data_IF_874011925499
#
_entry.id   IF_874011925499
#
_cell.length_a   1.000
_cell.length_b   1.000
_cell.length_c   1.000
_cell.angle_alpha   90.00
_cell.angle_beta   90.00
_cell.angle_gamma   90.00
#
_symmetry.space_group_name_H-M   'P 1'
#
loop_
_entity.id
_entity.type
_entity.pdbx_description
1 polymer ?
#
# COMPACT_ATOMS: atom_id res chain seq x y z
N UNK A 1 10.29 22.10 -38.66
CA UNK A 1 10.91 22.13 -37.00
C UNK A 1 10.07 20.17 -37.34
N UNK A 2 11.90 19.30 -36.63
CA UNK A 2 11.08 18.03 -36.80
C UNK A 2 10.61 17.70 -35.14
N UNK A 3 9.03 17.13 -35.08
CA UNK A 3 8.31 17.12 -34.20
C UNK A 3 9.14 15.52 -33.48
N UNK A 4 10.35 16.26 -32.03
CA UNK A 4 10.40 15.24 -31.47
C UNK A 4 9.13 14.04 -31.20
N UNK A 5 9.63 12.59 -31.36
CA UNK A 5 8.12 11.70 -31.04
C UNK A 5 7.86 12.01 -29.69
N UNK A 6 6.90 11.81 -29.45
CA UNK A 6 6.75 11.60 -28.20
C UNK A 6 6.71 10.19 -27.30
N UNK A 7 7.50 10.37 -25.59
CA UNK A 7 7.73 9.43 -24.92
C UNK A 7 6.27 8.90 -24.94
N UNK A 8 6.57 7.53 -24.04
CA UNK A 8 5.57 6.99 -23.47
C UNK A 8 5.46 6.27 -21.80
N UNK A 9 4.14 6.52 -21.29
CA UNK A 9 4.15 6.59 -20.07
C UNK A 9 3.52 5.06 -19.36
N UNK A 10 4.26 4.84 -18.37
CA UNK A 10 3.68 3.18 -17.93
C UNK A 10 3.50 3.16 -16.46
N UNK A 11 1.96 3.35 -15.89
CA UNK A 11 1.92 3.11 -14.87
C UNK A 11 1.53 1.77 -13.95
N UNK A 12 2.58 1.56 -13.41
CA UNK A 12 3.36 0.24 -12.88
C UNK A 12 3.06 0.24 -11.67
N UNK A 13 2.30 -1.29 -11.44
CA UNK A 13 2.17 -1.78 -10.14
C UNK A 13 3.22 -3.13 -9.63
N UNK A 14 3.82 -2.37 -8.31
CA UNK A 14 5.04 -2.71 -8.15
C UNK A 14 4.77 -3.87 -7.15
N UNK A 15 3.65 -4.57 -6.91
CA UNK A 15 2.83 -5.67 -5.91
C UNK A 15 2.86 -5.12 -4.60
N UNK A 16 2.57 -6.02 -3.36
CA UNK A 16 2.43 -5.57 -2.27
C UNK A 16 3.86 -5.47 -1.10
N UNK A 17 4.76 -5.86 -1.46
CA UNK A 17 5.82 -5.82 -0.95
C UNK A 17 7.12 -6.86 -1.65
N UNK A 18 6.61 -8.05 -1.29
CA UNK A 18 7.71 -8.92 -1.82
C UNK A 18 8.50 -8.34 -3.53
N UNK A 19 9.60 -8.20 -4.14
CA UNK A 19 10.00 -8.23 -5.25
C UNK A 19 9.57 -9.05 -6.00
N UNK A 20 9.81 -9.99 -5.84
CA UNK A 20 8.98 -11.80 -6.35
C UNK A 20 7.55 -11.27 -7.68
N UNK A 21 6.86 -10.50 -6.63
CA UNK A 21 5.34 -10.47 -7.05
C UNK A 21 5.41 -9.29 -8.18
N UNK A 22 6.60 -9.13 -9.07
CA UNK A 22 6.17 -8.21 -9.82
C UNK A 22 5.39 -8.76 -11.18
N UNK A 23 5.14 -8.66 -11.71
CA UNK A 23 4.56 -9.06 -12.79
C UNK A 23 6.06 -8.84 -14.38
N UNK A 24 5.56 -10.28 -15.42
CA UNK A 24 6.86 -10.13 -16.58
C UNK A 24 6.98 -8.85 -17.00
N UNK A 25 5.41 -8.25 -17.36
CA UNK A 25 5.39 -7.06 -17.87
C UNK A 25 5.81 -5.55 -17.17
N UNK A 26 5.71 -5.78 -16.06
CA UNK A 26 6.21 -4.45 -15.04
C UNK A 26 7.99 -4.94 -15.11
N UNK A 27 8.45 -5.98 -15.06
CA UNK A 27 9.90 -5.90 -15.30
C UNK A 27 10.40 -5.63 -16.68
N UNK A 28 9.70 -5.84 -17.75
CA UNK A 28 10.23 -5.55 -19.15
C UNK A 28 10.08 -3.84 -19.63
N UNK A 29 8.94 -3.40 -18.98
CA UNK A 29 8.96 -2.07 -19.37
C UNK A 29 9.50 -0.97 -18.32
N UNK A 30 10.39 -1.68 -17.38
CA UNK A 30 11.18 -1.25 -15.96
C UNK A 30 12.62 -1.84 -17.13
N UNK A 31 13.12 -2.98 -17.28
CA UNK A 31 14.25 -2.49 -18.47
C UNK A 31 14.45 -1.75 -19.93
N UNK A 32 13.21 -1.14 -20.01
CA UNK A 32 13.37 -0.21 -21.03
C UNK A 32 13.42 1.04 -20.77
N UNK A 33 12.87 1.36 -19.51
CA UNK A 33 12.91 3.19 -19.31
C UNK A 33 14.06 4.13 -19.14
N UNK A 34 13.93 5.49 -19.25
CA UNK A 34 14.60 6.36 -18.66
C UNK A 34 14.14 7.18 -17.65
N UNK A 35 13.16 7.15 -17.14
CA UNK A 35 12.48 7.65 -16.16
C UNK A 35 12.33 6.52 -15.03
N UNK A 36 12.14 6.97 -13.79
CA UNK A 36 11.00 6.18 -13.05
C UNK A 36 10.56 6.86 -12.22
N UNK A 37 9.05 7.78 -11.75
CA UNK A 37 8.90 8.43 -10.80
C UNK A 37 8.11 6.85 -9.81
N UNK A 38 8.85 6.72 -8.50
CA UNK A 38 8.82 5.73 -7.38
C UNK A 38 7.81 6.37 -6.43
N UNK A 39 6.98 5.80 -5.81
CA UNK A 39 6.48 5.92 -4.45
C UNK A 39 7.10 5.56 -3.33
N UNK A 40 6.59 5.56 -2.14
CA UNK A 40 7.61 5.58 -0.86
C UNK A 40 7.16 3.80 -0.51
N UNK A 41 5.99 3.54 -0.80
CA UNK A 41 5.43 2.43 -0.21
C UNK A 41 6.08 1.26 -1.17
N UNK A 42 7.00 1.22 -2.84
CA UNK A 42 7.18 0.45 -3.20
C UNK A 42 8.66 0.06 -2.51
N UNK A 43 9.07 -1.37 -2.70
CA UNK A 43 10.14 -2.09 -2.32
C UNK A 43 11.10 -1.47 -3.23
N UNK A 44 12.10 -1.24 -2.73
CA UNK A 44 12.86 -0.56 -3.85
C UNK A 44 14.32 -1.44 -4.53
N UNK A 45 14.22 -2.64 -3.92
CA UNK A 45 14.39 -3.73 -4.47
C UNK A 45 14.56 -4.03 -6.30
N UNK A 46 13.11 -3.73 -6.34
CA UNK A 46 12.17 -3.85 -7.61
C UNK A 46 13.20 -2.54 -8.43
N UNK A 47 13.88 -1.61 -8.48
CA UNK A 47 14.44 -0.99 -9.37
C UNK A 47 16.00 -1.62 -9.81
N UNK A 48 16.41 -2.69 -9.17
CA UNK A 48 17.62 -3.44 -10.17
C UNK A 48 17.27 -4.34 -11.39
N UNK A 49 15.66 -4.25 -11.92
CA UNK A 49 14.68 -4.09 -12.83
C UNK A 49 15.01 -3.26 -14.10
N UNK A 50 14.97 -1.91 -13.16
CA UNK A 50 15.61 -0.54 -14.27
C UNK A 50 16.57 -0.38 -15.18
N UNK A 51 16.28 -0.03 -16.12
CA UNK A 51 17.31 0.24 -17.35
C UNK A 51 18.46 0.94 -16.54
N UNK A 52 19.56 0.69 -16.52
CA UNK A 52 20.81 1.37 -16.23
C UNK A 52 21.40 2.86 -16.93
N UNK A 53 21.35 3.57 -16.05
CA UNK A 53 21.63 4.90 -16.17
C UNK A 53 19.72 5.55 -16.02
N UNK A 54 18.75 5.12 -15.61
CA UNK A 54 17.77 5.68 -16.16
C UNK A 54 17.80 6.60 -14.47
N UNK A 55 17.29 7.79 -14.62
CA UNK A 55 16.84 8.52 -13.64
C UNK A 55 15.61 8.16 -12.71
N UNK A 56 16.15 8.04 -11.49
CA UNK A 56 15.11 7.39 -10.63
C UNK A 56 14.49 8.78 -9.52
N UNK A 57 13.21 9.38 -9.20
CA UNK A 57 12.96 10.08 -9.00
C UNK A 57 11.55 9.75 -7.86
N UNK A 58 11.89 10.10 -6.33
CA UNK A 58 11.14 9.80 -5.44
C UNK A 58 10.35 10.67 -5.24
N UNK A 59 8.96 10.07 -5.33
CA UNK A 59 7.40 11.33 -5.27
C UNK A 59 7.01 11.22 -3.96
N UNK A 60 7.39 9.78 -3.49
CA UNK A 60 6.55 9.80 -1.89
C UNK A 60 6.80 10.58 -0.54
N UNK A 61 5.88 10.58 0.23
CA UNK A 61 6.34 11.52 1.38
C UNK A 61 7.46 10.58 2.33
N UNK A 62 8.90 11.68 2.38
CA UNK A 62 9.34 11.68 3.56
C UNK A 62 9.29 12.66 4.86
N UNK A 63 9.64 12.17 5.85
CA UNK A 63 9.42 12.68 7.07
C UNK A 63 10.20 14.45 6.81
N UNK A 64 10.03 15.43 6.63
CA UNK A 64 10.52 16.65 6.91
C UNK A 64 10.59 17.24 5.53
N UNK A 65 10.27 16.65 4.58
CA UNK A 65 9.96 17.22 3.05
C UNK A 65 8.76 17.31 2.07
N UNK A 66 8.90 18.32 1.68
CA UNK A 66 7.48 19.20 1.05
C UNK A 66 6.68 18.06 0.08
N UNK A 67 5.90 17.58 0.42
CA UNK A 67 5.04 16.60 -0.70
C UNK A 67 4.39 16.99 -1.71
N UNK A 68 4.99 16.15 -3.01
CA UNK A 68 4.60 16.53 -4.04
C UNK A 68 3.36 16.31 -4.14
N UNK A 69 2.64 17.49 -4.37
CA UNK A 69 0.99 17.22 -4.71
C UNK A 69 0.79 16.04 -5.90
N UNK A 70 -0.35 15.59 -6.06
CA UNK A 70 -0.72 14.30 -7.26
C UNK A 70 -0.85 15.30 -8.44
N UNK A 71 -0.86 16.41 -8.41
CA UNK A 71 -0.91 17.70 -9.72
C UNK A 71 0.32 17.92 -10.23
N UNK A 72 1.38 17.55 -9.47
CA UNK A 72 2.68 18.04 -9.43
C UNK A 72 3.27 16.76 -9.98
N UNK A 73 2.99 15.02 -9.85
CA UNK A 73 3.32 13.96 -10.42
C UNK A 73 2.65 14.23 -11.62
N UNK A 74 1.55 14.43 -11.59
CA UNK A 74 0.46 14.76 -13.49
C UNK A 74 1.84 15.50 -14.46
N UNK A 75 2.13 16.44 -13.80
CA UNK A 75 2.41 17.46 -14.65
C UNK A 75 4.49 16.76 -14.94
N UNK A 76 4.70 16.06 -13.86
CA UNK A 76 6.64 15.56 -13.81
C UNK A 76 5.97 14.40 -15.06
N UNK A 77 5.00 13.34 -15.05
CA UNK A 77 4.69 12.55 -15.99
C UNK A 77 4.54 13.05 -17.82
N UNK A 78 3.79 13.97 -17.45
CA UNK A 78 3.85 14.60 -19.12
C UNK A 78 4.40 15.53 -19.37
N UNK A 79 5.71 15.94 -18.35
CA UNK A 79 6.83 16.77 -18.74
C UNK A 79 8.27 15.80 -19.56
N UNK A 80 8.20 15.13 -18.79
CA UNK A 80 9.35 13.83 -19.16
C UNK A 80 8.78 13.31 -20.45
N UNK A 81 7.61 12.41 -20.77
CA UNK A 81 7.40 11.89 -21.73
C UNK A 81 7.26 12.67 -23.04
N UNK A 82 6.84 14.03 -22.90
CA UNK A 82 7.45 15.25 -24.00
C UNK A 82 8.62 15.55 -24.49
N UNK A 83 9.53 15.29 -23.44
CA UNK A 83 10.92 15.12 -23.79
C UNK A 83 11.18 13.45 -24.40
N UNK A 84 10.11 12.87 -25.16
CA UNK A 84 10.33 11.73 -25.83
C UNK A 84 11.07 10.61 -24.74
N UNK A 85 10.61 10.50 -23.68
CA UNK A 85 11.11 9.82 -22.77
C UNK A 85 10.66 8.66 -22.39
N UNK A 86 11.02 7.61 -22.14
CA UNK A 86 9.65 6.46 -21.53
C UNK A 86 9.98 6.60 -19.94
N UNK A 87 8.78 6.94 -19.29
CA UNK A 87 9.19 6.96 -18.11
C UNK A 87 8.05 6.03 -17.38
N UNK A 88 8.25 5.30 -16.30
CA UNK A 88 7.65 4.26 -15.66
C UNK A 88 7.36 5.17 -14.35
N UNK A 89 5.85 5.06 -13.91
CA UNK A 89 5.02 5.60 -12.64
C UNK A 89 5.17 4.12 -11.74
N UNK A 90 5.76 3.90 -11.04
CA UNK A 90 5.89 2.68 -10.09
C UNK A 90 5.38 3.02 -8.50
N UNK A 91 4.41 2.45 -8.40
CA UNK A 91 3.25 2.17 -7.49
C UNK A 91 2.68 1.01 -6.44
N UNK A 92 2.87 1.21 -5.45
CA UNK A 92 2.83 -0.03 -4.15
C UNK A 92 1.56 -0.60 -4.67
N UNK A 93 1.28 -2.01 -4.55
CA UNK A 93 0.04 -2.69 -5.09
C UNK A 93 -0.32 -2.73 -6.61
N UNK A 94 -1.24 -2.55 -7.06
CA UNK A 94 -1.77 -1.94 -8.50
C UNK A 94 -2.06 -0.54 -8.40
N UNK A 95 -2.22 0.02 -9.40
CA UNK A 95 -2.35 1.31 -10.03
C UNK A 95 -3.62 1.90 -9.83
N UNK A 96 -4.89 0.92 -9.81
CA UNK A 96 -5.93 1.39 -10.14
C UNK A 96 -6.92 0.78 -9.03
N UNK A 97 -6.00 0.24 -7.58
CA UNK A 97 -7.25 -0.42 -6.60
C UNK A 97 -6.33 0.58 -5.59
N UNK A 98 -7.08 1.88 -5.04
CA UNK A 98 -6.93 2.65 -4.38
C UNK A 98 -5.66 3.63 -4.11
N UNK A 99 -4.44 3.50 -5.48
CA UNK A 99 -3.77 3.96 -6.31
C UNK A 99 -3.85 5.46 -7.00
N UNK A 100 -4.50 6.23 -6.68
CA UNK A 100 -4.76 6.98 -7.79
C UNK A 100 -4.34 6.90 -8.98
N UNK A 101 -4.06 5.98 -9.88
CA UNK A 101 -3.31 5.74 -11.32
C UNK A 101 -4.70 5.96 -12.13
N UNK A 102 -6.04 6.02 -11.99
CA UNK A 102 -7.04 6.58 -12.97
C UNK A 102 -6.52 8.68 -12.84
N UNK A 103 -6.51 8.84 -11.94
CA UNK A 103 -6.01 10.65 -12.01
C UNK A 103 -5.08 10.68 -13.27
N UNK A 104 -3.95 9.88 -12.46
CA UNK A 104 -2.84 10.15 -13.74
C UNK A 104 -3.06 9.72 -14.84
N UNK A 105 -3.72 8.57 -15.10
CA UNK A 105 -4.14 8.67 -16.67
C UNK A 105 -4.91 9.03 -16.93
N UNK A 106 -6.20 9.96 -16.34
CA UNK A 106 -6.85 11.13 -16.93
C UNK A 106 -5.81 12.22 -17.26
N UNK A 107 -4.88 12.75 -16.59
CA UNK A 107 -4.11 13.59 -16.46
C UNK A 107 -3.15 13.55 -18.07
N UNK A 108 -2.43 12.31 -18.27
CA UNK A 108 -1.58 11.90 -19.47
C UNK A 108 -3.20 11.93 -21.05
N UNK A 109 -4.27 11.53 -20.81
CA UNK A 109 -4.72 11.68 -21.75
C UNK A 109 -5.59 12.77 -22.62
N UNK A 110 -5.71 13.77 -21.21
CA UNK A 110 -5.72 15.20 -21.21
C UNK A 110 -4.30 16.28 -22.29
N UNK A 111 -3.16 15.36 -21.97
CA UNK A 111 -2.19 15.95 -22.39
C UNK A 111 -1.46 15.43 -23.80
N UNK A 112 -2.46 14.42 -24.48
CA UNK A 112 -1.97 13.80 -25.53
C UNK A 112 -0.66 13.10 -25.39
N UNK A 113 -0.56 12.27 -24.08
CA UNK A 113 0.68 11.25 -24.03
C UNK A 113 0.03 10.00 -24.57
N UNK A 114 0.69 9.16 -25.06
CA UNK A 114 0.74 7.93 -24.93
C UNK A 114 0.84 7.12 -23.87
N UNK A 115 0.23 6.39 -23.00
CA UNK A 115 0.13 5.31 -21.85
C UNK A 115 -0.06 3.96 -21.89
N UNK A 116 -0.12 3.26 -20.78
CA UNK A 116 0.17 1.59 -20.76
C UNK A 116 -0.21 1.91 -19.23
N UNK A 117 -1.55 0.97 -18.27
CA UNK A 117 -1.21 0.65 -17.28
C UNK A 117 -0.75 -1.10 -16.98
N UNK A 118 0.20 -1.26 -16.32
CA UNK A 118 0.92 -2.77 -15.72
C UNK A 118 0.01 -3.20 -14.73
N UNK A 119 -1.11 -3.66 -14.48
CA UNK A 119 -1.18 -4.53 -13.23
C UNK A 119 -0.42 -5.04 -12.10
N UNK A 120 -0.92 -4.65 -11.21
CA UNK A 120 0.30 -5.43 -10.22
C UNK A 120 -0.46 -6.70 -9.14
N UNK A 121 -0.19 -7.33 -8.31
CA UNK A 121 -0.59 -7.52 -7.11
C UNK A 121 -1.36 -6.79 -6.34
N UNK A 122 -2.42 -6.76 -6.29
CA UNK A 122 -3.09 -6.09 -4.80
C UNK A 122 -2.27 -6.28 -3.43
N UNK A 123 -2.66 -5.33 -2.43
CA UNK A 123 -2.11 -5.77 -0.66
C UNK A 123 -3.09 -6.04 -0.75
N UNK A 124 -4.56 -6.09 -0.76
CA UNK A 124 -5.27 -6.75 -0.45
C UNK A 124 -5.77 -8.38 -0.98
N UNK A 125 -4.98 -8.64 -2.52
CA UNK A 125 -5.13 -10.11 -2.35
C UNK A 125 -3.48 -10.48 -1.81
N UNK A 126 -2.48 -10.03 -2.02
CA UNK A 126 -1.17 -10.38 -1.60
C UNK A 126 -0.61 -10.18 0.09
N UNK A 127 -0.90 -9.50 0.46
CA UNK A 127 -0.80 -9.97 2.11
C UNK A 127 -1.88 -10.62 2.90
N UNK A 128 -3.08 -11.41 2.23
CA UNK A 128 -3.90 -11.91 2.44
C UNK A 128 -3.05 -13.08 2.51
N UNK A 129 -2.99 -13.35 1.16
CA UNK A 129 -2.10 -14.72 1.09
C UNK A 129 -1.06 -14.95 1.64
N UNK A 130 -0.09 -14.30 1.73
CA UNK A 130 1.18 -14.60 2.68
C UNK A 130 0.62 -14.55 4.07
N UNK A 131 -0.25 -14.28 4.85
CA UNK A 131 -1.39 -14.12 6.01
C UNK A 131 -1.77 -15.84 5.75
N UNK A 132 -1.89 -16.28 5.24
CA UNK A 132 -2.24 -17.87 5.22
C UNK A 132 -4.31 -17.61 4.96
N UNK A 133 -4.30 -16.13 4.61
CA UNK A 133 -6.27 -15.80 4.78
C UNK A 133 -6.76 -16.08 3.31
N UNK A 134 -7.17 -17.67 2.92
CA UNK A 134 -8.17 -17.46 1.60
C UNK A 134 -9.16 -15.90 1.70
N UNK A 135 -9.17 -15.07 0.92
CA UNK A 135 -10.17 -14.18 0.46
C UNK A 135 -11.68 -14.61 0.03
N UNK A 136 -11.79 -15.70 -0.12
CA UNK A 136 -12.95 -16.56 -0.37
C UNK A 136 -12.91 -18.02 -0.58
N UNK A 137 -13.76 -18.89 0.48
CA UNK A 137 -13.69 -20.14 0.57
C UNK A 137 -14.68 -20.65 0.41
N UNK A 138 -15.19 -21.95 0.08
CA UNK A 138 -16.55 -22.59 -0.34
C UNK A 138 -17.04 -22.93 1.32
N UNK A 139 -18.38 -22.50 1.26
CA UNK A 139 -19.12 -22.74 2.58
C UNK A 139 -18.76 -21.85 3.72
N UNK A 140 -17.37 -20.58 3.34
CA UNK A 140 -17.47 -19.87 4.68
C UNK A 140 -17.73 -18.49 3.66
N UNK A 141 -17.14 -17.56 2.89
CA UNK A 141 -17.40 -16.48 2.19
C UNK A 141 -17.21 -16.99 0.47
N UNK A 142 -18.47 -16.63 0.11
CA UNK A 142 -18.25 -16.14 -1.52
C UNK A 142 -18.05 -14.27 -1.89
N UNK A 143 -17.97 -13.95 -1.00
CA UNK A 143 -17.95 -12.44 -1.87
C UNK A 143 -17.22 -12.31 -0.96
N UNK A 144 -16.05 -11.29 -1.54
CA UNK A 144 -14.68 -10.46 -0.94
C UNK A 144 -15.13 -8.73 -1.13
N UNK A 145 -15.26 -7.72 -0.57
CA UNK A 145 -15.06 -6.45 -0.93
C UNK A 145 -13.87 -5.89 -0.54
N UNK A 146 -13.27 -4.36 -1.65
CA UNK A 146 -12.38 -3.66 -0.65
C UNK A 146 -12.80 -2.76 -1.00
N UNK A 147 -12.35 -2.64 0.31
CA UNK A 147 -12.84 -0.84 1.07
C UNK A 147 -11.24 0.31 1.90
N UNK A 148 -11.71 1.45 1.25
CA UNK A 148 -10.70 2.02 2.21
C UNK A 148 -11.42 2.28 3.50
N UNK A 149 -10.57 2.71 5.00
CA UNK A 149 -10.78 3.13 5.67
C UNK A 149 -10.92 4.40 6.33
N UNK A 150 -10.31 5.44 5.00
CA UNK A 150 -10.68 6.61 5.01
C UNK A 150 -11.64 7.00 3.90
N UNK A 151 -13.17 7.11 4.30
CA UNK A 151 -14.55 7.57 3.80
C UNK A 151 -14.83 8.65 3.56
N UNK A 152 -14.94 8.93 2.09
CA UNK A 152 -15.14 10.21 2.03
C UNK A 152 -16.37 10.63 1.81
N UNK A 153 -17.66 9.22 2.05
CA UNK A 153 -18.60 9.31 1.81
C UNK A 153 -19.57 8.73 3.05
N UNK A 154 -20.02 8.87 3.91
CA UNK A 154 -20.84 7.88 5.08
C UNK A 154 -22.31 6.75 4.17
N UNK A 155 -22.53 7.13 2.97
CA UNK A 155 -23.87 6.83 2.51
C UNK A 155 -23.62 4.91 1.81
N UNK A 156 -22.41 4.39 1.90
CA UNK A 156 -22.47 3.51 1.18
C UNK A 156 -23.42 2.09 1.83
N UNK A 157 -23.78 1.17 0.95
CA UNK A 157 -24.60 0.25 1.54
C UNK A 157 -23.83 -1.13 3.11
N UNK A 158 -24.86 -0.77 3.19
CA UNK A 158 -24.40 -2.32 4.62
C UNK A 158 -23.68 -3.80 4.27
N UNK A 159 -23.33 -4.01 4.71
CA UNK A 159 -22.55 -5.68 4.45
C UNK A 159 -23.28 -6.22 4.69
N UNK A 160 -23.23 -7.48 2.98
CA UNK A 160 -23.88 -8.44 3.92
C UNK A 160 -22.98 -9.61 4.88
N UNK A 161 -23.77 -10.57 5.32
CA UNK A 161 -23.45 -11.86 5.69
C UNK A 161 -22.80 -12.84 4.87
N UNK A 162 -21.54 -13.22 5.36
CA UNK A 162 -20.69 -14.10 4.72
C UNK A 162 -20.21 -13.42 3.64
N UNK A 163 -19.47 -12.49 3.62
CA UNK A 163 -18.45 -11.40 3.13
C UNK A 163 -17.21 -11.20 3.81
N UNK A 164 -16.13 -11.16 2.92
CA UNK A 164 -15.21 -11.27 3.51
C UNK A 164 -14.99 -9.23 3.14
N UNK A 165 -14.53 -9.22 3.73
CA UNK A 165 -14.29 -7.51 3.69
C UNK A 165 -13.06 -7.12 3.77
N UNK A 166 -11.80 -5.93 3.08
CA UNK A 166 -10.33 -5.80 2.92
C UNK A 166 -10.34 -4.28 3.00
N UNK A 167 -10.20 -3.60 4.46
CA UNK A 167 -10.04 -2.65 4.50
C UNK A 167 -8.47 -1.91 4.52
N UNK A 168 -8.12 -1.16 3.36
CA UNK A 168 -7.01 -0.56 3.04
C UNK A 168 -6.61 0.83 4.24
N UNK A 169 -5.71 1.13 4.31
CA UNK A 169 -5.21 2.33 5.07
C UNK A 169 -5.68 2.14 6.64
N UNK A 170 -5.99 1.37 7.14
CA UNK A 170 -6.85 1.35 8.59
C UNK A 170 -5.76 1.84 9.49
N UNK A 171 -4.86 1.70 9.44
CA UNK A 171 -3.83 2.17 10.70
C UNK A 171 -4.34 2.77 12.26
N UNK A 172 -4.96 3.77 11.86
CA UNK A 172 -5.63 4.97 12.85
C UNK A 172 -6.91 4.97 12.70
N UNK A 173 -7.83 4.14 12.29
CA UNK A 173 -8.86 4.10 12.31
C UNK A 173 -9.46 2.81 12.47
N UNK A 174 -9.47 1.88 12.66
CA UNK A 174 -9.30 0.54 12.85
C UNK A 174 -10.63 0.48 13.70
N UNK A 175 -10.61 1.26 15.03
CA UNK A 175 -11.88 0.96 16.16
C UNK A 175 -13.12 1.61 15.50
N UNK A 176 -12.80 2.88 14.75
CA UNK A 176 -13.80 3.35 13.30
C UNK A 176 -14.70 2.57 12.83
N UNK A 177 -13.66 1.87 12.28
CA UNK A 177 -14.41 0.92 11.45
C UNK A 177 -14.88 -0.47 11.70
N UNK A 178 -14.53 -0.83 12.79
CA UNK A 178 -15.13 -1.82 13.54
C UNK A 178 -16.62 -1.36 14.36
N UNK A 179 -16.48 -0.19 14.77
CA UNK A 179 -17.87 0.33 14.89
C UNK A 179 -18.89 0.77 14.01
N UNK A 180 -18.60 1.10 13.01
CA UNK A 180 -19.33 0.80 11.54
C UNK A 180 -20.23 -0.07 10.91
N UNK A 181 -18.76 -0.83 11.11
CA UNK A 181 -19.57 -2.83 10.96
C UNK A 181 -20.35 -2.99 12.10
N UNK A 182 -20.19 -3.56 13.18
CA UNK A 182 -21.28 -3.66 14.32
C UNK A 182 -22.76 -2.56 14.15
N UNK A 183 -22.58 -1.49 14.03
CA UNK A 183 -23.74 -0.59 13.90
C UNK A 183 -24.50 -1.11 12.58
N UNK A 184 -23.34 -1.42 11.59
CA UNK A 184 -24.45 -1.81 10.08
C UNK A 184 -24.91 -3.85 10.17
N UNK A 185 -24.59 -3.97 11.33
CA UNK A 185 -25.20 -5.78 11.62
C UNK A 185 -24.26 -6.41 11.63
N UNK A 186 -22.94 -6.32 11.77
CA UNK A 186 -21.82 -7.44 12.05
C UNK A 186 -22.04 -7.87 13.40
N UNK A 187 -21.52 -9.35 13.69
CA UNK A 187 -21.60 -9.35 14.92
C UNK A 187 -20.80 -9.30 15.81
N UNK A 188 -19.85 -8.77 16.59
CA UNK A 188 -18.79 -8.32 17.45
C UNK A 188 -17.76 -9.44 17.68
N UNK A 189 -18.32 -10.88 17.40
CA UNK A 189 -17.59 -12.15 17.44
C UNK A 189 -16.95 -11.87 15.51
N UNK A 190 -17.21 -11.47 15.22
CA UNK A 190 -16.62 -11.68 13.87
C UNK A 190 -15.19 -11.73 13.86
N UNK A 191 -14.71 -12.31 13.30
CA UNK A 191 -13.30 -12.57 13.28
C UNK A 191 -12.42 -11.13 12.57
N UNK A 192 -11.12 -10.67 12.44
CA UNK A 192 -10.71 -9.90 12.33
C UNK A 192 -8.53 -10.20 12.30
N UNK A 193 -8.29 -9.76 10.15
CA UNK A 193 -6.94 -9.54 11.02
C UNK A 193 -6.68 -8.35 10.20
N UNK A 194 -5.20 -8.15 11.05
CA UNK A 194 -4.62 -6.88 10.52
C UNK A 194 -3.16 -7.30 10.33
N UNK A 195 -2.69 -7.42 8.74
CA UNK A 195 -1.37 -7.66 8.25
C UNK A 195 -0.79 -6.20 7.83
N UNK A 196 0.08 -5.95 8.98
CA UNK A 196 1.58 -5.31 8.20
C UNK A 196 2.35 -5.48 7.73
N UNK A 197 2.82 -4.64 6.93
CA UNK A 197 3.67 -5.01 6.08
C UNK A 197 3.82 -6.16 5.32
N UNK A 198 2.82 -6.39 4.98
CA UNK A 198 1.98 -8.00 4.26
C UNK A 198 3.31 -7.95 3.39
N UNK A 199 3.50 -9.47 2.91
CA UNK A 199 4.36 -9.73 2.08
C UNK A 199 6.08 -9.61 2.16
N UNK A 200 6.64 -8.72 3.14
CA UNK A 200 7.70 -8.30 3.41
C UNK A 200 8.55 -9.19 4.36
N UNK A 201 9.43 -9.30 4.82
CA UNK A 201 10.16 -10.22 5.88
C UNK A 201 9.75 -9.83 7.50
N UNK A 202 9.41 -8.23 7.09
CA UNK A 202 8.48 -7.90 8.37
C UNK A 202 7.09 -7.72 8.91
N UNK A 203 6.62 -8.71 8.12
CA UNK A 203 5.40 -8.88 8.10
C UNK A 203 5.02 -9.39 9.75
N UNK A 204 4.23 -8.65 9.99
CA UNK A 204 3.22 -9.07 10.78
C UNK A 204 1.54 -9.14 11.04
N UNK A 205 1.03 -9.85 11.76
CA UNK A 205 -0.39 -10.39 11.34
C UNK A 205 -0.81 -10.47 12.81
N UNK A 206 -2.17 -9.67 13.05
CA UNK A 206 -2.49 -9.28 14.54
C UNK A 206 -4.13 -10.20 14.58
N UNK A 207 -4.14 -11.08 15.40
CA UNK A 207 -5.82 -11.95 15.07
C UNK A 207 -6.59 -11.36 16.00
N UNK A 208 -7.93 -11.13 15.98
CA UNK A 208 -8.78 -10.86 17.21
C UNK A 208 -10.21 -11.01 16.35
N UNK A 209 -11.17 -10.20 17.31
CA UNK A 209 -12.60 -9.81 16.59
C UNK A 209 -13.01 -8.24 16.88
N UNK A 210 -13.98 -8.01 16.17
CA UNK A 210 -14.60 -6.59 15.74
C UNK A 210 -14.59 -6.31 17.80
N UNK A 211 -15.34 -7.06 18.35
CA UNK A 211 -15.18 -6.47 19.87
C UNK A 211 -13.74 -6.24 20.47
N UNK A 212 -12.61 -6.69 20.06
CA UNK A 212 -11.24 -6.31 20.89
C UNK A 212 -10.97 -5.06 19.88
N UNK A 213 -11.41 -5.18 18.74
CA UNK A 213 -10.66 -3.44 17.64
C UNK A 213 -11.40 -2.43 18.84
N UNK A 214 -12.88 -2.80 19.47
CA UNK A 214 -13.30 -1.92 20.12
C UNK A 214 -13.07 -1.42 21.39
N UNK A 215 -12.27 -2.64 22.05
CA UNK A 215 -11.68 -2.50 23.63
C UNK A 215 -10.75 -1.25 24.22
N UNK A 216 -10.32 -0.58 22.77
CA UNK A 216 -9.65 0.15 23.18
C UNK A 216 -8.93 1.30 21.77
N UNK A 217 -8.37 2.36 21.83
CA UNK A 217 -7.17 2.50 20.93
C UNK A 217 -6.33 1.96 20.92
N UNK A 218 -6.11 1.60 19.45
CA UNK A 218 -5.26 0.60 18.52
C UNK A 218 -3.98 1.31 17.99
N UNK A 219 -2.76 1.29 17.78
CA UNK A 219 -2.05 1.89 17.08
C UNK A 219 -0.99 1.17 16.14
N UNK A 220 -1.72 0.96 15.15
CA UNK A 220 -1.36 0.30 13.69
C UNK A 220 0.02 0.88 13.02
N UNK A 221 1.27 0.71 13.18
CA UNK A 221 2.25 1.44 12.06
C UNK A 221 1.26 0.96 10.71
N UNK A 222 1.51 1.55 9.50
CA UNK A 222 1.39 1.62 8.23
C UNK A 222 2.98 1.29 8.06
N UNK A 223 2.83 0.51 6.83
CA UNK A 223 1.07 0.10 5.52
C UNK A 223 1.13 -1.17 6.43
N UNK A 224 -0.54 -0.86 6.60
CA UNK A 224 -1.39 -2.19 7.01
C UNK A 224 -2.67 -1.88 6.59
N UNK A 225 -3.67 -3.73 6.50
CA UNK A 225 -4.67 -3.48 6.41
C UNK A 225 -5.26 -4.58 7.23
N UNK A 226 -6.54 -4.18 6.83
CA UNK A 226 -7.46 -5.69 7.84
C UNK A 226 -8.47 -6.31 7.07
N UNK A 227 -8.30 -7.41 6.94
CA UNK A 227 -8.93 -8.75 6.79
C UNK A 227 -10.60 -8.75 8.03
N UNK A 228 -11.38 -8.48 7.32
CA UNK A 228 -12.76 -8.81 8.28
C UNK A 228 -13.64 -10.08 7.81
N UNK A 229 -14.24 -11.16 8.45
CA UNK A 229 -14.91 -12.21 8.23
C UNK A 229 -14.42 -13.98 8.96
N UNK A 230 -15.36 -14.41 8.56
CA UNK A 230 -14.90 -15.60 9.17
C UNK A 230 -14.07 -16.36 8.64
N UNK A 231 -13.31 -16.14 7.35
CA UNK A 231 -12.15 -16.89 6.80
C UNK A 231 -11.17 -16.07 7.67
N UNK A 232 -10.91 -15.64 8.50
CA UNK A 232 -9.87 -15.38 8.91
C UNK A 232 -9.46 -16.41 10.38
N UNK A 233 -10.60 -17.26 10.30
CA UNK A 233 -10.26 -18.70 11.28
C UNK A 233 -9.66 -19.77 10.70
N UNK A 234 -8.91 -19.55 8.97
CA UNK A 234 -8.79 -20.37 8.66
C UNK A 234 -6.95 -19.98 9.02
N UNK A 235 -6.22 -19.17 9.50
CA UNK A 235 -4.78 -18.36 9.15
C UNK A 235 -4.30 -19.06 10.22
N UNK A 236 -4.55 -19.75 11.22
CA UNK A 236 -3.89 -20.79 12.18
C UNK A 236 -3.81 -21.97 11.59
N UNK A 237 -4.20 -22.32 10.47
CA UNK A 237 -4.25 -23.87 9.51
C UNK A 237 -2.92 -23.83 8.54
N UNK A 238 -3.61 -22.27 7.85
CA UNK A 238 -3.11 -22.10 6.25
C UNK A 238 -1.72 -21.34 6.78
N UNK A 239 -1.23 -20.91 7.65
CA UNK A 239 -0.16 -19.99 8.02
C UNK A 239 1.11 -20.83 6.92
N UNK A 240 2.07 -19.69 6.48
CA UNK A 240 2.97 -20.06 5.35
C UNK A 240 3.90 -19.46 5.67
N UNK A 241 4.12 -18.19 5.63
CA UNK A 241 5.04 -17.30 5.74
C UNK A 241 5.56 -17.15 6.91
N UNK A 242 6.80 -16.61 6.79
CA UNK A 242 7.28 -16.11 8.10
C UNK A 242 7.12 -16.99 9.33
N UNK A 243 8.58 -16.94 10.08
CA UNK A 243 8.24 -17.75 11.64
C UNK A 243 7.71 -16.90 12.85
N UNK A 244 7.19 -15.87 12.54
CA UNK A 244 6.24 -15.36 13.90
C UNK A 244 4.93 -15.94 13.80
N UNK A 245 4.26 -16.31 15.11
CA UNK A 245 3.11 -16.38 15.36
C UNK A 245 2.18 -15.02 15.11
N UNK A 246 0.91 -15.36 14.87
CA UNK A 246 0.27 -14.22 14.44
C UNK A 246 -0.13 -14.07 16.40
N UNK A 247 -0.11 -12.47 16.54
CA UNK A 247 -0.36 -12.05 17.91
C UNK A 247 -2.16 -11.86 17.93
N UNK A 248 -2.32 -11.63 19.34
CA UNK A 248 -3.60 -11.12 19.80
C UNK A 248 -4.06 -9.66 19.35
N UNK A 249 -4.53 -9.25 18.66
CA UNK A 249 -5.01 -7.85 18.30
C UNK A 249 -5.79 -7.55 20.31
N UNK A 250 -5.04 -6.62 20.24
CA UNK A 250 -5.24 -5.96 21.88
C UNK A 250 -4.70 -4.16 22.13
N UNK A 251 -5.37 -3.90 22.63
CA UNK A 251 -5.06 -2.36 22.48
C UNK A 251 -3.82 -2.42 23.50
N UNK A 252 -2.71 -1.54 23.01
CA UNK A 252 -1.26 -1.10 23.76
C UNK A 252 -2.06 -0.95 25.51
N UNK A 253 -1.33 -1.83 26.28
CA UNK A 253 -1.32 -1.46 27.83
C UNK A 253 -0.54 -0.11 27.84
N UNK A 254 -1.16 1.07 28.52
CA UNK A 254 -0.64 2.32 28.91
C UNK A 254 0.77 2.08 29.24
N UNK A 255 2.26 1.96 29.02
CA UNK A 255 3.62 2.00 29.56
C UNK A 255 3.82 3.03 30.93
N UNK A 256 3.91 2.24 31.80
CA UNK A 256 3.87 2.67 33.28
C UNK A 256 5.80 3.03 32.67
N UNK A 257 6.60 3.47 32.09
CA UNK A 257 7.56 4.33 32.03
C UNK A 257 7.27 6.05 31.99
N UNK A 258 7.48 5.74 33.32
CA UNK A 258 8.08 7.18 34.12
C UNK A 258 9.21 7.95 33.40
N UNK A 259 8.54 8.74 32.80
CA UNK A 259 9.81 9.91 31.76
C UNK A 259 10.80 10.79 32.49
N UNK A 260 11.87 9.82 32.84
CA UNK A 260 12.82 10.88 33.20
C UNK A 260 13.31 11.04 32.30
N UNK A 261 13.39 12.51 32.42
CA UNK A 261 13.70 13.68 31.19
C UNK A 261 15.21 13.94 31.52
N UNK A 262 16.14 13.20 30.81
CA UNK A 262 17.61 13.70 30.58
C UNK A 262 17.67 14.48 29.26
N UNK A 263 17.77 15.76 29.43
CA UNK A 263 18.12 16.79 29.03
C UNK A 263 19.92 16.87 28.28
N UNK A 264 19.75 16.13 27.15
CA UNK A 264 20.97 16.47 26.30
C UNK A 264 20.95 17.16 25.48
N UNK A 265 21.87 18.58 26.00
CA UNK A 265 22.17 19.47 24.82
C UNK A 265 22.49 19.21 23.54
N UNK A 266 22.22 19.80 22.21
CA UNK A 266 22.40 19.59 21.01
C UNK A 266 23.87 20.68 20.72
N UNK A 267 24.54 19.73 20.38
CA UNK A 267 26.06 20.36 19.51
C UNK A 267 25.40 20.58 17.80
N UNK A 268 25.35 20.95 17.15
CA UNK A 268 25.32 21.23 15.49
C UNK A 268 26.43 20.62 14.95
N UNK A 269 25.99 19.83 13.86
CA UNK A 269 26.88 19.84 12.72
C UNK A 269 26.08 19.88 11.32
N UNK A 270 25.97 20.69 10.66
CA UNK A 270 25.24 20.68 9.14
C UNK A 270 26.13 20.24 8.40
N UNK A 271 26.46 19.56 7.42
CA UNK A 271 27.12 19.19 6.43
C UNK A 271 26.88 18.34 5.43
N UNK A 272 26.56 18.24 4.48
CA UNK A 272 26.41 17.94 2.87
C UNK A 272 26.79 16.38 2.51
N UNK A 273 25.53 15.99 1.66
CA UNK A 273 26.12 14.67 0.60
C UNK A 273 25.32 14.96 -0.45
N UNK A 274 26.25 16.00 -1.52
CA UNK A 274 25.49 15.19 -3.08
C UNK A 274 26.80 14.59 -3.30
N UNK A 275 26.22 13.24 -3.70
CA UNK A 275 27.30 12.05 -4.14
C UNK A 275 26.37 11.35 -5.19
N UNK A 276 27.26 11.99 -6.85
CA UNK A 276 27.03 11.38 -7.93
C UNK A 276 27.67 10.33 -8.14
N UNK A 277 26.58 9.04 -8.33
CA UNK A 277 27.00 7.64 -8.94
C UNK A 277 27.49 7.85 -10.32
N UNK A 278 29.32 6.96 -10.83
CA UNK A 278 29.19 7.18 -11.65
C UNK A 278 29.38 5.88 -12.07
#
# INVERSE_FOLDING_TARGET
MSGQALGKVYLVGAGPGDPKLLTLRAVEVLGQCHVVLIDRLVNREVLRHAKHGSLVIDVGKRAGDHVLKQADICKLLVEYARLGQVVVRLKGGDPFVFGRGAEEALALVEAGIPWEVVPGVSAGVGAAAYAGIPLTHRGVASSVSFRTAHRADPTEEPESRGETTVFFMCGNTLSEVARELVASGRLPSTPIAVVRSGTCIDQEVLIGTLADALAGPLTIESPALAIVGDVVSLEAKLRWFGARVSRPLRPERPSSRTRTTRTRRHASIAKNIVTALR
#
